data_IF_438989444315
#
_entry.id   IF_438989444315
#
_cell.length_a   1.000
_cell.length_b   1.000
_cell.length_c   1.000
_cell.angle_alpha   90.00
_cell.angle_beta   90.00
_cell.angle_gamma   90.00
#
_symmetry.space_group_name_H-M   'P 1'
#
loop_
_entity.id
_entity.type
_entity.pdbx_description
1 polymer ?
#
# COMPACT_ATOMS: atom_id res chain seq x y z
N UNK A 1 -19.54 -19.25 0.20
CA UNK A 1 -18.15 -18.64 0.52
C UNK A 1 -18.84 -17.24 1.34
N UNK A 2 -18.34 -16.87 1.94
CA UNK A 2 -18.71 -15.93 2.71
C UNK A 2 -17.51 -14.86 2.70
N UNK A 3 -17.48 -13.70 1.93
CA UNK A 3 -16.19 -12.47 2.13
C UNK A 3 -16.06 -12.12 2.92
N UNK A 4 -15.14 -12.35 4.11
CA UNK A 4 -14.82 -11.91 5.29
C UNK A 4 -14.25 -10.57 4.87
N UNK A 5 -14.94 -9.11 5.67
CA UNK A 5 -14.52 -8.04 5.05
C UNK A 5 -13.08 -8.03 6.09
N UNK A 6 -11.87 -7.40 4.50
CA UNK A 6 -11.06 -6.75 5.72
C UNK A 6 -10.87 -5.69 6.60
N UNK A 7 -10.65 -6.26 7.76
CA UNK A 7 -11.05 -4.89 8.77
C UNK A 7 -9.51 -3.71 9.13
N UNK A 8 -9.24 -3.50 7.47
CA UNK A 8 -7.59 -2.90 8.03
C UNK A 8 -8.35 -1.51 8.60
N UNK A 9 -7.21 -1.22 9.81
CA UNK A 9 -7.61 0.10 10.36
C UNK A 9 -7.58 1.40 9.80
N UNK A 10 -8.47 2.39 9.75
CA UNK A 10 -7.86 3.75 9.21
C UNK A 10 -6.79 4.39 10.18
N UNK A 11 -5.87 4.69 9.03
CA UNK A 11 -4.66 5.63 9.49
C UNK A 11 -4.80 7.18 10.41
N UNK A 12 -4.38 7.05 11.26
CA UNK A 12 -4.59 8.19 12.00
C UNK A 12 -4.14 9.57 11.50
N UNK A 13 -3.18 9.46 10.30
CA UNK A 13 -2.45 10.57 9.38
C UNK A 13 -2.85 11.06 8.61
N UNK A 14 -3.88 10.18 8.21
CA UNK A 14 -4.42 10.43 7.01
C UNK A 14 -3.61 10.51 5.41
N UNK A 15 -3.94 12.21 5.02
CA UNK A 15 -3.44 12.55 3.70
C UNK A 15 -1.70 12.93 4.18
N UNK A 16 -1.46 13.53 5.50
CA UNK A 16 -0.47 13.69 5.86
C UNK A 16 0.34 12.70 6.66
N UNK A 17 0.42 11.49 6.10
CA UNK A 17 1.04 10.44 6.52
C UNK A 17 2.26 10.25 5.41
N UNK A 18 3.43 10.07 6.18
CA UNK A 18 4.78 10.26 5.56
C UNK A 18 4.96 8.35 4.99
N UNK A 19 4.16 7.25 6.03
CA UNK A 19 4.51 6.13 5.52
C UNK A 19 3.75 5.73 4.56
N UNK A 20 2.99 6.92 3.66
CA UNK A 20 1.42 6.48 2.94
C UNK A 20 2.63 5.78 1.69
N UNK A 21 3.50 5.94 1.56
CA UNK A 21 4.44 5.01 0.49
C UNK A 21 5.32 4.01 1.02
N UNK A 22 5.44 3.57 1.85
CA UNK A 22 5.59 2.33 2.37
C UNK A 22 4.66 1.09 2.62
N UNK A 23 4.68 0.07 1.54
CA UNK A 23 4.35 -0.96 1.16
C UNK A 23 3.62 -1.44 2.49
N UNK A 24 4.62 -1.47 3.59
CA UNK A 24 4.04 -2.60 4.51
C UNK A 24 3.19 -1.59 5.48
N UNK A 25 3.04 -0.39 5.90
CA UNK A 25 2.30 0.60 6.08
C UNK A 25 0.76 0.54 5.51
N UNK A 26 1.26 0.52 4.38
CA UNK A 26 -0.21 0.48 3.17
C UNK A 26 -0.86 -1.07 3.01
N UNK A 27 -0.48 -1.76 3.64
CA UNK A 27 -1.23 -3.43 3.76
C UNK A 27 -2.00 -3.09 5.14
N UNK A 28 -1.09 -2.46 6.17
CA UNK A 28 -1.89 -2.31 7.34
C UNK A 28 -2.89 -1.31 7.59
N UNK A 29 -2.92 -0.60 6.95
CA UNK A 29 -3.53 0.81 7.28
C UNK A 29 -4.27 1.07 6.11
N UNK A 30 -5.54 1.44 6.16
CA UNK A 30 -6.58 2.35 4.98
C UNK A 30 -6.29 3.75 5.19
N UNK A 31 -5.80 4.57 4.02
CA UNK A 31 -6.04 5.83 3.47
C UNK A 31 -7.26 6.05 2.56
N UNK A 32 -7.92 7.79 3.03
CA UNK A 32 -8.95 7.60 2.34
C UNK A 32 -8.14 8.53 1.08
N UNK A 33 -8.89 7.88 0.16
CA UNK A 33 -8.38 8.30 -1.30
C UNK A 33 -7.49 7.57 -1.76
N UNK A 34 -7.70 6.18 -1.37
CA UNK A 34 -6.39 5.51 -1.79
C UNK A 34 -6.91 4.29 -2.03
N UNK A 35 -6.89 3.23 -2.68
CA UNK A 35 -6.69 1.97 -2.54
C UNK A 35 -6.65 1.04 -1.35
N UNK A 36 -7.63 0.10 -1.08
CA UNK A 36 -7.21 -1.13 0.38
C UNK A 36 -6.28 -1.70 0.22
N UNK A 37 -5.84 -2.07 -0.94
CA UNK A 37 -4.99 -3.15 -1.20
C UNK A 37 -3.84 -2.21 -2.22
N UNK A 38 -2.34 -2.29 -2.20
CA UNK A 38 -1.39 -2.06 -2.99
C UNK A 38 -1.58 -2.73 -4.78
N UNK A 39 -2.04 -1.90 -5.59
CA UNK A 39 -1.70 -2.72 -7.02
C UNK A 39 -1.12 -3.21 -7.77
N UNK A 40 -0.99 -4.57 -7.95
CA UNK A 40 0.51 -5.07 -8.65
C UNK A 40 0.97 -3.80 -9.65
N UNK A 41 2.15 -3.40 -9.67
CA UNK A 41 2.60 -2.73 -10.70
C UNK A 41 3.36 -3.36 -12.23
N UNK A 42 2.55 -3.37 -12.96
CA UNK A 42 2.62 -3.72 -14.33
C UNK A 42 4.49 -4.71 -14.73
N UNK A 43 5.15 -3.41 -14.31
CA UNK A 43 6.30 -3.17 -14.73
C UNK A 43 7.16 -3.89 -14.03
N UNK A 44 6.44 -4.28 -12.16
CA UNK A 44 7.44 -4.85 -11.28
C UNK A 44 8.32 -4.45 -10.86
N UNK A 45 9.82 -5.28 -10.71
CA UNK A 45 10.82 -4.88 -10.55
C UNK A 45 11.66 -3.87 -12.08
N UNK A 46 10.82 -3.87 -13.12
CA UNK A 46 11.87 -3.13 -14.38
C UNK A 46 11.27 -1.57 -14.12
N UNK A 47 10.38 -1.41 -12.94
CA UNK A 47 9.41 -0.21 -12.77
C UNK A 47 10.17 0.98 -12.48
N UNK A 48 10.58 1.65 -13.28
CA UNK A 48 11.50 3.19 -13.36
C UNK A 48 10.49 4.56 -12.73
N UNK A 49 9.22 4.13 -12.37
CA UNK A 49 8.41 5.49 -12.25
C UNK A 49 8.85 5.41 -10.19
N UNK A 50 8.98 6.18 -9.98
CA UNK A 50 9.89 6.47 -8.59
C UNK A 50 8.94 7.54 -8.02
N UNK A 51 8.49 8.03 -8.27
CA UNK A 51 7.03 8.79 -8.04
C UNK A 51 6.67 8.90 -6.76
N UNK A 52 5.86 10.10 -5.58
CA UNK A 52 5.11 9.66 -4.53
C UNK A 52 4.06 8.93 -5.48
N UNK A 53 3.02 9.55 -6.23
CA UNK A 53 1.82 9.62 -6.29
C UNK A 53 1.63 7.95 -6.87
N UNK A 54 2.98 7.21 -7.74
CA UNK A 54 2.84 5.69 -8.26
C UNK A 54 3.15 4.59 -6.86
N UNK A 55 4.16 5.03 -5.79
CA UNK A 55 4.23 4.34 -4.98
C UNK A 55 2.80 4.29 -3.78
N UNK A 56 2.60 5.44 -4.18
CA UNK A 56 0.92 5.21 -2.83
C UNK A 56 0.20 4.24 -3.34
N UNK A 57 0.07 3.76 -4.71
CA UNK A 57 -0.84 3.07 -5.40
C UNK A 57 -0.30 1.36 -5.51
N UNK A 58 0.84 1.30 -6.33
CA UNK A 58 1.49 -0.27 -6.72
C UNK A 58 2.39 -0.59 -5.98
N UNK A 59 2.76 -2.17 -5.59
CA UNK A 59 3.75 -2.57 -5.44
C UNK A 59 4.17 -3.37 -6.97
N UNK A 60 5.87 -3.50 -6.38
CA UNK A 60 6.80 -3.78 -7.70
C UNK A 60 6.94 -5.42 -7.21
N UNK A 61 6.36 -6.16 -5.95
CA UNK A 61 7.22 -7.46 -5.38
C UNK A 61 7.90 -7.73 -4.27
N UNK A 62 7.95 -6.16 -3.55
CA UNK A 62 8.51 -5.57 -2.38
C UNK A 62 8.43 -6.80 -1.29
N UNK A 63 9.25 -7.79 -0.89
CA UNK A 63 9.60 -8.93 0.17
C UNK A 63 9.08 -7.86 1.09
N UNK A 64 7.78 -8.19 1.87
CA UNK A 64 7.14 -7.54 3.31
C UNK A 64 8.10 -8.35 4.16
N UNK A 65 9.39 -8.47 4.66
CA UNK A 65 9.64 -8.41 6.29
C UNK A 65 8.31 -8.39 7.05
N UNK A 66 7.43 -9.30 7.42
CA UNK A 66 6.81 -9.43 8.45
C UNK A 66 7.72 -9.22 10.17
N UNK A 67 6.99 -7.82 10.92
CA UNK A 67 8.11 -7.78 12.14
C UNK A 67 7.51 -9.09 13.20
N UNK A 68 8.61 -9.69 13.35
CA UNK A 68 8.54 -11.00 14.39
C UNK A 68 7.81 -10.72 15.48
#
# INVERSE_FOLDING_TARGET
>A
YTHIKNDIKQCKYGQKCIQIIDPIHRSQYRHIGLPEFLIPCKFRERCNDKSIQHNKKYFHGESVELPK
#
